data_IF_677961972383
#
_entry.id   IF_677961972383
#
_cell.length_a   1.000
_cell.length_b   1.000
_cell.length_c   1.000
_cell.angle_alpha   90.00
_cell.angle_beta   90.00
_cell.angle_gamma   90.00
#
_symmetry.space_group_name_H-M   'P 1'
#
loop_
_entity.id
_entity.type
_entity.pdbx_description
1 polymer ?
#
# COMPACT_ATOMS: atom_id res chain seq x y z
N UNK A 1 -10.72 23.51 26.62
CA UNK A 1 -9.74 22.93 25.17
C UNK A 1 -8.98 24.08 25.26
N UNK A 2 -7.31 24.07 24.94
CA UNK A 2 -6.53 24.73 25.15
C UNK A 2 -6.34 25.64 23.70
N UNK A 3 -6.85 27.08 23.61
CA UNK A 3 -6.87 27.64 22.80
C UNK A 3 -5.92 28.04 22.17
N UNK A 4 -4.65 27.97 22.19
CA UNK A 4 -3.24 28.31 22.12
C UNK A 4 -2.60 26.95 22.25
N UNK A 5 -2.12 26.09 21.87
CA UNK A 5 -0.91 24.98 22.05
C UNK A 5 -0.16 25.62 20.89
N UNK A 6 0.96 26.31 21.26
CA UNK A 6 2.27 26.32 20.69
C UNK A 6 3.01 25.00 20.84
N UNK A 7 2.30 23.74 20.35
CA UNK A 7 3.10 22.85 20.30
C UNK A 7 3.87 22.91 18.93
N UNK A 8 5.40 22.60 19.21
CA UNK A 8 6.63 22.46 18.22
C UNK A 8 6.49 21.22 17.53
N UNK A 9 6.05 21.56 16.04
CA UNK A 9 6.10 20.34 15.31
C UNK A 9 7.05 20.46 14.43
N UNK A 10 7.47 18.77 14.32
CA UNK A 10 8.48 18.67 13.54
C UNK A 10 7.91 18.05 12.06
N UNK A 11 7.90 18.72 11.21
CA UNK A 11 7.16 18.19 10.15
C UNK A 11 8.18 18.08 9.01
N UNK A 12 7.82 17.10 8.02
CA UNK A 12 8.57 16.96 6.96
C UNK A 12 8.34 17.70 5.79
N UNK A 13 8.64 18.37 5.19
CA UNK A 13 8.35 19.34 3.78
C UNK A 13 9.09 18.72 2.97
N UNK A 14 8.47 18.46 1.51
CA UNK A 14 9.38 17.71 0.70
C UNK A 14 9.20 19.08 -0.41
N UNK A 15 10.31 19.58 -0.25
CA UNK A 15 10.50 20.99 -1.75
C UNK A 15 11.43 19.74 -2.84
N UNK A 16 11.32 19.90 -4.01
CA UNK A 16 11.84 19.56 -4.88
C UNK A 16 13.29 19.06 -5.27
N UNK A 17 13.79 19.09 -3.84
CA UNK A 17 15.02 18.96 -3.75
C UNK A 17 15.66 18.50 -2.89
N UNK A 18 14.81 18.49 -1.75
CA UNK A 18 15.11 18.49 -0.57
C UNK A 18 14.24 18.12 0.82
N UNK A 19 14.34 17.10 1.67
CA UNK A 19 13.43 17.23 2.77
C UNK A 19 14.03 18.29 3.91
N UNK A 20 13.02 18.93 4.72
CA UNK A 20 13.62 19.38 5.70
C UNK A 20 12.51 19.59 6.77
N UNK A 21 13.39 19.67 7.75
CA UNK A 21 12.09 19.49 9.45
C UNK A 21 12.25 21.05 9.52
N UNK A 22 10.29 21.36 9.40
CA UNK A 22 10.11 22.12 10.21
C UNK A 22 8.95 22.04 11.17
N UNK A 23 8.79 23.88 12.22
CA UNK A 23 7.54 23.84 12.46
C UNK A 23 6.49 24.51 11.58
N UNK A 24 5.25 23.80 12.02
CA UNK A 24 4.32 24.36 10.93
C UNK A 24 3.36 24.22 11.69
N UNK A 25 2.34 25.00 11.49
CA UNK A 25 1.04 25.40 12.21
C UNK A 25 0.18 24.63 12.31
N UNK A 26 -0.71 23.90 13.35
CA UNK A 26 -1.77 23.08 13.50
C UNK A 26 -2.93 23.55 12.89
N UNK A 27 -3.71 23.21 11.66
CA UNK A 27 -5.31 23.99 11.82
C UNK A 27 -6.06 22.89 12.49
N UNK A 28 -6.83 23.81 12.53
CA UNK A 28 -8.42 23.22 13.53
C UNK A 28 -9.13 22.44 11.85
N UNK A 29 -9.76 21.24 12.49
CA UNK A 29 -10.18 20.55 11.22
C UNK A 29 -11.61 21.18 10.98
N UNK A 30 -11.63 20.88 9.58
CA UNK A 30 -13.39 21.61 8.92
C UNK A 30 -14.25 20.77 9.61
N UNK A 31 -15.56 21.19 8.82
CA UNK A 31 -17.07 20.65 9.44
C UNK A 31 -17.02 18.95 9.63
N UNK A 32 -15.93 18.54 8.35
CA UNK A 32 -16.10 16.81 7.94
C UNK A 32 -14.91 16.32 8.35
N UNK A 33 -14.08 16.91 9.07
CA UNK A 33 -12.81 16.62 8.65
C UNK A 33 -12.67 16.10 10.34
N UNK A 34 -11.47 15.31 10.65
CA UNK A 34 -10.53 15.05 11.99
C UNK A 34 -9.09 15.57 12.10
N UNK A 35 -8.97 16.40 13.12
CA UNK A 35 -7.19 15.95 13.63
C UNK A 35 -6.82 14.96 14.25
N UNK A 36 -5.60 14.02 13.90
CA UNK A 36 -5.34 12.92 14.37
C UNK A 36 -3.55 13.47 14.43
N UNK A 37 -3.14 13.17 16.02
CA UNK A 37 -2.34 12.91 16.54
C UNK A 37 -1.62 11.64 15.90
N UNK A 38 -1.20 11.89 14.91
CA UNK A 38 -0.13 11.10 14.68
C UNK A 38 1.08 9.91 15.58
N UNK A 39 1.31 8.97 15.72
CA UNK A 39 2.14 8.47 16.30
C UNK A 39 3.55 7.71 15.53
N UNK A 40 2.73 6.92 14.83
CA UNK A 40 3.44 6.05 13.71
C UNK A 40 3.12 6.38 12.48
N UNK A 41 4.63 6.06 11.48
CA UNK A 41 3.76 6.75 9.77
C UNK A 41 4.75 5.57 9.16
N UNK A 42 3.88 4.40 8.49
CA UNK A 42 4.83 3.90 7.64
C UNK A 42 5.56 4.70 6.31
N UNK A 43 6.52 4.23 5.91
CA UNK A 43 7.30 4.95 4.59
C UNK A 43 6.86 3.46 3.20
N UNK A 44 6.66 4.55 2.17
CA UNK A 44 5.79 3.63 0.81
C UNK A 44 7.00 4.38 -0.06
N UNK A 45 7.24 3.51 -1.29
CA UNK A 45 7.96 3.83 -2.81
C UNK A 45 7.06 5.08 -3.25
N UNK A 46 5.76 5.51 -3.16
CA UNK A 46 4.72 6.58 -3.37
C UNK A 46 5.62 7.32 -2.60
N UNK A 47 5.56 7.65 -1.82
CA UNK A 47 6.38 9.14 -0.70
C UNK A 47 8.16 9.21 -1.63
N UNK A 48 8.43 8.33 -1.85
CA UNK A 48 9.74 8.59 -3.13
C UNK A 48 9.58 9.33 -4.38
N UNK A 49 8.15 8.70 -4.69
CA UNK A 49 8.20 8.96 -5.80
C UNK A 49 7.14 10.24 -5.83
N UNK A 50 6.58 11.09 -4.97
CA UNK A 50 6.43 12.33 -4.46
C UNK A 50 7.64 13.08 -4.51
N UNK A 51 9.09 12.57 -3.90
CA UNK A 51 10.18 13.51 -3.45
C UNK A 51 10.74 13.43 -4.96
N UNK A 52 10.41 12.91 -5.42
CA UNK A 52 11.22 12.96 -7.11
C UNK A 52 10.67 13.61 -7.88
N UNK A 53 9.24 13.94 -8.04
CA UNK A 53 8.25 14.07 -9.01
C UNK A 53 8.12 13.56 -9.91
N UNK A 54 8.35 12.34 -9.95
CA UNK A 54 8.24 11.35 -11.65
C UNK A 54 7.12 10.85 -11.72
N UNK A 55 6.22 11.19 -11.13
CA UNK A 55 4.96 10.45 -11.49
C UNK A 55 3.80 11.27 -12.42
N UNK A 56 3.23 11.53 -13.51
CA UNK A 56 2.71 12.57 -14.25
C UNK A 56 1.68 13.00 -13.79
N UNK A 57 1.36 12.71 -12.42
CA UNK A 57 0.09 13.38 -11.32
C UNK A 57 1.20 14.93 -10.91
N UNK A 58 0.19 16.26 -11.13
CA UNK A 58 0.87 17.02 -10.02
C UNK A 58 1.00 16.87 -8.65
N UNK A 59 2.16 17.38 -8.04
CA UNK A 59 2.32 16.99 -6.66
C UNK A 59 1.90 18.46 -5.90
N UNK A 60 1.50 18.43 -4.80
CA UNK A 60 1.45 19.47 -4.02
C UNK A 60 2.71 20.29 -3.53
N UNK A 61 3.26 21.60 -3.80
CA UNK A 61 4.52 21.88 -3.08
C UNK A 61 3.99 23.18 -2.25
N UNK A 62 4.40 23.78 -0.67
CA UNK A 62 5.53 22.77 -0.40
C UNK A 62 4.68 21.56 0.25
N UNK A 63 4.80 20.50 1.04
CA UNK A 63 3.94 19.25 1.26
C UNK A 63 4.74 18.67 2.13
N UNK A 64 3.88 18.16 3.17
CA UNK A 64 3.85 16.98 4.02
C UNK A 64 4.18 15.61 3.46
N UNK A 65 4.93 14.56 3.35
CA UNK A 65 4.78 14.00 2.88
C UNK A 65 3.83 12.62 3.55
N UNK A 66 3.77 11.29 3.51
CA UNK A 66 3.18 10.28 4.06
C UNK A 66 1.65 10.13 4.23
N UNK A 67 1.54 8.90 3.83
CA UNK A 67 0.41 8.19 3.50
C UNK A 67 -0.24 6.94 4.49
N UNK A 68 0.55 6.75 5.04
CA UNK A 68 0.47 5.62 5.97
C UNK A 68 0.56 5.58 7.83
N UNK A 69 -0.13 6.61 7.77
CA UNK A 69 -0.36 7.41 9.15
C UNK A 69 -1.20 6.90 10.56
N UNK A 70 -1.06 6.40 11.47
CA UNK A 70 -2.00 5.65 12.65
C UNK A 70 -1.47 6.80 13.95
N UNK A 71 -2.84 6.78 14.17
CA UNK A 71 -2.51 7.72 16.06
C UNK A 71 -4.06 7.92 16.36
N UNK A 72 -3.96 8.47 17.28
CA UNK A 72 -5.01 9.14 18.08
C UNK A 72 -6.01 10.88 17.64
N UNK A 73 -7.75 10.58 17.36
CA UNK A 73 -8.01 11.33 17.21
C UNK A 73 -8.25 12.96 18.44
N UNK A 74 -7.47 13.86 18.35
CA UNK A 74 -7.55 14.81 19.10
C UNK A 74 -8.71 16.05 19.06
N UNK A 75 -8.92 16.22 17.59
CA UNK A 75 -9.87 17.30 17.60
C UNK A 75 -11.10 16.56 16.22
N UNK A 76 -11.96 17.12 16.33
CA UNK A 76 -13.09 16.78 15.25
C UNK A 76 -14.15 17.72 14.91
N UNK A 77 -14.32 18.37 13.49
CA UNK A 77 -15.28 19.12 13.31
C UNK A 77 -16.63 18.61 13.84
N UNK A 78 -17.83 19.62 13.53
CA UNK A 78 -19.14 19.79 13.87
C UNK A 78 -20.06 18.63 12.95
N UNK A 79 -19.68 18.59 12.26
CA UNK A 79 -20.56 17.41 11.30
C UNK A 79 -19.84 15.83 11.23
N UNK A 80 -19.12 15.60 11.73
CA UNK A 80 -18.41 14.02 12.51
C UNK A 80 -18.95 13.45 13.88
N UNK A 81 -20.21 12.67 13.51
CA UNK A 81 -20.81 12.17 14.47
C UNK A 81 -20.29 10.67 14.93
N UNK A 82 -19.59 10.42 14.23
CA UNK A 82 -19.50 8.70 14.28
C UNK A 82 -17.80 8.92 14.74
N UNK A 83 -17.11 9.43 15.08
CA UNK A 83 -15.56 9.72 15.71
C UNK A 83 -15.71 10.41 16.83
N UNK A 84 -15.43 9.55 18.22
CA UNK A 84 -14.64 10.03 19.17
C UNK A 84 -13.52 10.48 19.93
N UNK A 85 -13.28 11.22 20.43
CA UNK A 85 -11.82 11.71 20.78
C UNK A 85 -11.22 10.86 21.91
N UNK A 86 -10.16 10.73 21.29
CA UNK A 86 -9.48 9.03 21.85
C UNK A 86 -9.19 8.30 20.92
N UNK A 87 -10.27 8.04 19.92
CA UNK A 87 -10.20 6.81 18.57
C UNK A 87 -8.99 6.89 17.99
N UNK A 88 -8.47 5.58 17.60
CA UNK A 88 -7.72 5.32 16.57
C UNK A 88 -7.78 5.42 15.37
N UNK A 89 -6.90 6.25 14.80
CA UNK A 89 -7.58 6.61 13.35
C UNK A 89 -6.33 6.38 12.48
N UNK A 90 -6.43 6.38 11.43
CA UNK A 90 -5.37 5.94 10.28
C UNK A 90 -5.40 7.33 9.00
N UNK A 91 -4.30 7.78 8.85
CA UNK A 91 -4.35 8.56 7.57
C UNK A 91 -3.93 7.38 6.31
N UNK A 92 -4.60 7.89 5.68
CA UNK A 92 -4.45 6.32 4.15
C UNK A 92 -4.18 7.42 2.80
N UNK A 93 -3.72 6.73 1.94
CA UNK A 93 -3.57 7.40 0.40
C UNK A 93 -4.63 8.21 -0.04
N UNK A 94 -5.59 7.40 -0.20
CA UNK A 94 -7.42 8.85 -0.38
C UNK A 94 -7.47 8.82 0.86
N UNK A 95 -7.54 10.50 0.67
CA UNK A 95 -7.72 11.22 2.15
C UNK A 95 -9.37 11.64 2.08
N UNK A 96 -9.64 12.01 0.82
CA UNK A 96 -11.00 12.48 0.35
C UNK A 96 -11.72 11.86 -0.96
N UNK A 97 -12.70 12.23 -0.88
CA UNK A 97 -13.77 12.15 -2.07
C UNK A 97 -15.16 13.21 -2.13
N UNK A 98 -15.39 13.04 -3.21
CA UNK A 98 -16.58 13.71 -2.99
C UNK A 98 -18.11 13.21 -2.67
N UNK A 99 -17.68 11.51 -2.41
CA UNK A 99 -18.55 10.72 -1.90
C UNK A 99 -20.02 10.71 -2.96
N UNK A 100 -20.56 11.76 -4.17
CA UNK A 100 -21.39 11.65 -4.88
C UNK A 100 -21.72 11.45 -6.08
N UNK A 101 -20.11 10.82 -6.48
CA UNK A 101 -20.12 11.05 -7.97
C UNK A 101 -20.30 9.37 -8.37
N UNK A 102 -20.57 9.18 -9.34
CA UNK A 102 -21.07 7.33 -10.18
C UNK A 102 -19.71 6.85 -9.22
N UNK A 103 -18.80 6.70 -9.69
CA UNK A 103 -17.96 5.92 -8.89
C UNK A 103 -17.79 6.62 -7.52
N UNK A 104 -17.84 6.82 -6.79
CA UNK A 104 -18.55 6.98 -5.48
C UNK A 104 -19.27 6.23 -4.90
N UNK A 105 -20.58 6.59 -5.32
CA UNK A 105 -21.77 5.41 -5.42
C UNK A 105 -21.75 4.06 -5.40
N UNK A 106 -20.96 3.45 -6.09
CA UNK A 106 -20.19 2.12 -7.04
C UNK A 106 -18.82 1.63 -5.74
N UNK A 107 -18.92 2.52 -4.84
CA UNK A 107 -17.95 2.45 -4.00
C UNK A 107 -16.15 2.45 -4.50
N UNK A 108 -16.17 2.63 -6.19
CA UNK A 108 -14.67 3.01 -6.66
C UNK A 108 -14.65 4.52 -6.18
N UNK A 109 -14.43 4.99 -5.10
CA UNK A 109 -13.78 6.34 -4.34
C UNK A 109 -12.69 6.51 -4.99
N UNK A 110 -11.34 5.56 -5.19
CA UNK A 110 -10.22 6.26 -5.44
C UNK A 110 -10.08 6.67 -6.90
N UNK A 111 -10.93 6.15 -7.74
CA UNK A 111 -11.33 7.13 -9.32
C UNK A 111 -12.22 8.07 -9.08
N UNK A 112 -12.50 8.71 -7.52
CA UNK A 112 -13.10 9.92 -8.07
C UNK A 112 -12.59 11.07 -8.44
N UNK A 113 -12.90 12.25 -9.68
CA UNK A 113 -11.61 13.24 -10.23
C UNK A 113 -11.63 14.21 -9.00
N UNK A 114 -12.38 14.03 -7.73
CA UNK A 114 -12.33 14.91 -6.58
C UNK A 114 -11.59 14.50 -5.41
N UNK A 115 -10.94 13.23 -5.76
CA UNK A 115 -10.36 12.68 -4.85
C UNK A 115 -8.67 13.43 -4.49
N UNK A 116 -8.44 13.68 -3.16
CA UNK A 116 -7.48 14.18 -2.58
C UNK A 116 -6.24 13.10 -1.89
N UNK A 117 -5.09 13.01 -2.26
CA UNK A 117 -4.22 12.20 -2.16
C UNK A 117 -3.38 12.70 -0.69
N UNK A 118 -3.46 12.02 0.35
CA UNK A 118 -2.39 12.29 1.72
C UNK A 118 -0.97 11.94 1.03
N UNK A 119 0.19 13.09 1.58
CA UNK A 119 1.27 13.33 1.27
C UNK A 119 1.62 13.27 -0.12
N UNK A 120 0.63 13.67 -0.84
CA UNK A 120 0.33 14.07 -2.69
C UNK A 120 -0.19 15.06 -3.39
N UNK A 121 -1.09 15.20 -2.87
CA UNK A 121 -1.92 16.43 -3.45
C UNK A 121 -2.38 17.19 -2.04
N UNK A 122 -2.66 16.43 -0.59
CA UNK A 122 -2.92 17.07 0.22
C UNK A 122 -1.55 16.61 1.24
N UNK A 123 -1.47 17.64 2.49
CA UNK A 123 -0.23 17.14 3.73
C UNK A 123 -0.66 16.07 3.97
N UNK A 124 0.29 14.72 4.38
CA UNK A 124 0.12 13.50 4.77
C UNK A 124 0.90 13.31 6.18
N UNK A 125 1.05 12.40 6.58
CA UNK A 125 1.67 11.72 8.02
C UNK A 125 2.74 12.16 8.54
N UNK A 126 3.47 12.01 7.54
CA UNK A 126 5.36 12.69 8.50
C UNK A 126 4.98 13.80 9.18
N UNK A 127 3.86 13.86 9.84
CA UNK A 127 3.97 15.04 10.89
C UNK A 127 3.06 14.46 12.32
N UNK A 128 3.93 15.62 13.32
CA UNK A 128 2.69 14.97 14.51
C UNK A 128 1.16 14.85 14.87
N UNK A 129 0.74 15.54 13.74
CA UNK A 129 -0.83 16.39 13.86
C UNK A 129 -1.02 16.17 12.48
N UNK A 130 -2.02 15.45 11.93
CA UNK A 130 -2.58 16.00 10.52
C UNK A 130 -4.34 15.73 10.16
N UNK A 131 -4.43 16.15 9.38
CA UNK A 131 -6.26 16.45 8.92
C UNK A 131 -6.40 15.05 8.38
N UNK A 132 -8.04 14.83 8.58
CA UNK A 132 -8.03 13.81 7.20
C UNK A 132 -9.50 14.08 7.42
N UNK A 133 -10.34 13.72 5.83
CA UNK A 133 -11.52 13.51 6.22
C UNK A 133 -12.15 12.46 6.89
N UNK A 134 -13.38 12.55 7.31
CA UNK A 134 -13.74 11.38 8.95
C UNK A 134 -14.28 10.60 7.79
N UNK A 135 -14.77 10.40 6.76
CA UNK A 135 -15.59 9.43 6.17
C UNK A 135 -14.17 8.54 5.82
N UNK A 136 -13.34 8.78 5.51
CA UNK A 136 -12.27 8.24 4.68
C UNK A 136 -10.72 7.60 5.80
N UNK A 137 -11.34 8.41 6.63
CA UNK A 137 -9.98 7.72 7.75
C UNK A 137 -10.41 6.49 8.03
N UNK A 138 -9.26 5.07 8.42
CA UNK A 138 -9.01 3.92 8.68
C UNK A 138 -9.48 3.88 9.95
N UNK A 139 -10.70 3.35 10.81
CA UNK A 139 -11.11 2.84 11.96
C UNK A 139 -10.13 1.92 12.35
N UNK A 140 -9.20 2.14 13.43
CA UNK A 140 -8.33 1.18 13.86
C UNK A 140 -9.17 0.66 15.30
N UNK A 141 -9.44 -0.06 15.92
CA UNK A 141 -9.21 -0.81 17.40
C UNK A 141 -8.43 -0.55 18.12
N UNK A 142 -8.51 -0.19 19.04
CA UNK A 142 -7.67 0.54 20.13
C UNK A 142 -6.97 -0.45 20.96
N UNK A 143 -7.40 -1.53 20.93
CA UNK A 143 -6.21 -2.55 21.09
C UNK A 143 -5.17 -3.03 20.21
N UNK A 144 -5.03 -2.64 19.17
CA UNK A 144 -4.06 -2.88 17.61
C UNK A 144 -3.14 -2.12 18.19
N UNK A 145 -1.86 -2.33 17.89
CA UNK A 145 -0.17 -1.35 17.97
C UNK A 145 -0.43 -0.71 16.62
N UNK A 146 -0.28 0.50 16.63
CA UNK A 146 -0.71 1.44 15.73
C UNK A 146 0.96 1.68 15.51
N UNK A 147 2.14 1.39 16.07
CA UNK A 147 3.15 0.93 14.78
C UNK A 147 3.17 0.15 13.46
N UNK A 148 2.62 -1.47 14.07
CA UNK A 148 2.52 -2.34 13.42
C UNK A 148 1.21 -2.60 11.99
N UNK A 149 0.14 -1.78 12.67
CA UNK A 149 -0.90 -1.47 11.98
C UNK A 149 -0.52 -0.37 10.42
N UNK A 150 0.12 0.74 10.71
CA UNK A 150 0.80 1.66 10.14
C UNK A 150 1.03 1.37 8.27
N UNK A 151 1.67 0.27 7.96
CA UNK A 151 2.24 -0.51 6.57
C UNK A 151 0.92 -1.08 6.58
N UNK A 152 -0.60 -1.69 7.25
CA UNK A 152 -1.40 -2.08 6.80
C UNK A 152 -2.47 -0.80 6.09
N UNK A 153 -2.24 0.52 6.29
CA UNK A 153 -2.83 1.99 5.89
C UNK A 153 -2.54 1.82 4.45
N UNK A 154 -1.77 1.14 3.80
CA UNK A 154 -1.52 1.78 2.51
C UNK A 154 -1.75 -0.05 1.71
N UNK A 155 0.17 -0.30 2.06
CA UNK A 155 0.43 -1.68 1.70
C UNK A 155 -0.34 -2.94 1.73
N UNK A 156 -1.10 -2.66 2.78
CA UNK A 156 -2.27 -3.79 2.99
C UNK A 156 -3.11 -4.09 2.35
N UNK A 157 -4.31 -3.18 2.50
CA UNK A 157 -5.17 -2.38 1.49
C UNK A 157 -5.19 -2.48 -0.20
N UNK A 158 -3.81 -2.03 -0.21
CA UNK A 158 -3.74 -2.34 -1.52
C UNK A 158 -3.22 -3.86 -2.04
N UNK A 159 -2.40 -4.65 -1.62
CA UNK A 159 -2.66 -6.05 -1.89
C UNK A 159 -3.85 -6.85 -1.56
N UNK A 160 -4.73 -6.77 -0.40
CA UNK A 160 -5.85 -7.17 -0.19
C UNK A 160 -6.61 -7.19 -1.68
N UNK A 161 -7.11 -5.32 -2.03
CA UNK A 161 -7.91 -5.04 -2.82
C UNK A 161 -7.06 -5.84 -4.24
N UNK A 162 -6.22 -6.04 -4.55
CA UNK A 162 -5.91 -6.62 -5.94
C UNK A 162 -6.02 -7.98 -5.56
N UNK A 163 -5.99 -8.82 -4.66
CA UNK A 163 -6.59 -10.39 -4.79
C UNK A 163 -7.85 -10.38 -4.96
N UNK A 164 -8.30 -9.46 -4.02
CA UNK A 164 -10.01 -9.50 -4.69
C UNK A 164 -10.01 -9.26 -6.09
N UNK A 165 -9.36 -8.14 -6.63
CA UNK A 165 -9.58 -7.87 -8.24
C UNK A 165 -9.38 -9.31 -9.16
N UNK A 166 -8.38 -10.04 -8.22
CA UNK A 166 -7.86 -11.11 -9.29
C UNK A 166 -9.07 -12.19 -9.53
N UNK A 167 -10.51 -12.14 -8.78
CA UNK A 167 -11.12 -13.32 -9.01
C UNK A 167 -10.87 -14.61 -8.10
N UNK A 168 -9.71 -14.79 -7.64
CA UNK A 168 -8.82 -15.90 -7.22
C UNK A 168 -9.80 -15.97 -5.99
N UNK A 169 -9.81 -17.53 -5.68
CA UNK A 169 -11.03 -17.94 -4.70
C UNK A 169 -9.78 -19.45 -3.86
N UNK A 170 -10.34 -19.24 -2.68
CA UNK A 170 -9.53 -20.03 -1.63
C UNK A 170 -9.76 -21.50 -2.39
N UNK A 171 -8.63 -21.83 -2.63
CA UNK A 171 -8.23 -23.43 -2.88
C UNK A 171 -7.11 -23.26 -4.08
N UNK A 172 -6.69 -22.06 -4.99
CA UNK A 172 -6.55 -21.82 -6.14
C UNK A 172 -5.16 -20.89 -6.01
N UNK A 173 -4.69 -21.20 -7.09
CA UNK A 173 -3.18 -20.67 -6.38
C UNK A 173 -2.82 -19.45 -7.03
N UNK A 174 -2.36 -18.52 -6.60
CA UNK A 174 -1.56 -16.73 -6.79
C UNK A 174 -0.48 -16.77 -7.26
N UNK A 175 0.18 -16.44 -7.95
CA UNK A 175 1.30 -15.96 -8.39
C UNK A 175 1.69 -14.45 -7.73
N UNK A 176 2.62 -13.96 -6.85
CA UNK A 176 3.01 -12.65 -6.38
C UNK A 176 4.08 -12.16 -6.78
N UNK A 177 4.49 -11.22 -7.94
CA UNK A 177 5.91 -10.90 -8.39
C UNK A 177 6.26 -9.85 -7.70
N UNK A 178 7.50 -9.66 -7.31
CA UNK A 178 7.88 -9.08 -6.21
C UNK A 178 8.12 -9.46 -5.03
N UNK A 179 7.55 -10.93 -4.39
CA UNK A 179 6.80 -11.36 -3.40
C UNK A 179 7.98 -10.88 -2.23
N UNK A 180 9.12 -11.02 -2.32
CA UNK A 180 10.05 -10.80 -1.15
C UNK A 180 9.98 -9.10 -0.74
N UNK A 181 9.23 -7.85 -1.31
CA UNK A 181 8.94 -6.73 -0.99
C UNK A 181 8.17 -6.53 0.24
N UNK A 182 8.04 -5.24 0.32
CA UNK A 182 7.05 -4.50 1.50
C UNK A 182 5.53 -5.56 0.77
N UNK A 183 5.33 -5.63 0.16
CA UNK A 183 3.53 -5.50 -0.54
C UNK A 183 3.97 -6.86 -1.16
N UNK A 184 4.35 -7.95 -1.73
CA UNK A 184 4.85 -8.78 -1.56
C UNK A 184 4.81 -9.98 -0.43
N UNK A 185 5.40 -9.51 0.86
CA UNK A 185 5.12 -10.12 1.85
C UNK A 185 3.41 -9.66 2.81
N UNK A 186 2.89 -8.74 2.39
CA UNK A 186 1.50 -8.73 3.06
C UNK A 186 0.69 -9.82 1.59
N UNK A 187 1.17 -9.39 0.69
CA UNK A 187 0.09 -10.05 -0.12
C UNK A 187 0.18 -12.09 0.13
N UNK A 188 1.56 -12.49 0.17
CA UNK A 188 1.33 -13.67 0.71
C UNK A 188 0.66 -14.12 1.53
N UNK A 189 0.61 -13.45 2.54
CA UNK A 189 -0.06 -13.64 3.88
C UNK A 189 -1.72 -13.21 3.81
N UNK A 190 -2.24 -11.82 3.25
CA UNK A 190 -3.52 -12.29 2.98
C UNK A 190 -3.94 -13.07 2.17
N UNK A 191 -3.59 -13.87 1.16
CA UNK A 191 -3.75 -14.42 0.06
C UNK A 191 -3.83 -16.24 0.32
N UNK A 192 -3.21 -16.21 1.39
CA UNK A 192 -3.03 -17.52 2.37
C UNK A 192 -4.63 -16.94 3.77
N UNK A 193 -4.52 -16.26 4.05
CA UNK A 193 -5.78 -15.79 4.96
C UNK A 193 -7.24 -15.77 4.45
N UNK A 194 -7.06 -15.72 2.67
CA UNK A 194 -8.44 -15.87 2.13
C UNK A 194 -8.24 -17.59 1.44
N UNK A 195 -7.58 -18.30 1.78
CA UNK A 195 -7.55 -19.98 1.68
C UNK A 195 -6.73 -19.78 0.33
N UNK A 196 -5.98 -19.21 -0.08
CA UNK A 196 -5.01 -19.27 -1.46
C UNK A 196 -3.79 -19.89 -1.51
N UNK A 197 -3.28 -20.58 -2.21
CA UNK A 197 -1.76 -20.92 -2.48
C UNK A 197 -1.03 -19.92 -3.46
N UNK A 198 -0.17 -19.55 -2.92
CA UNK A 198 1.20 -18.55 -3.03
C UNK A 198 2.10 -19.26 -3.64
N UNK A 199 2.61 -18.63 -5.16
CA UNK A 199 3.81 -18.40 -5.73
C UNK A 199 4.64 -17.65 -5.70
N UNK A 200 5.68 -17.33 -4.83
CA UNK A 200 6.37 -16.27 -4.89
C UNK A 200 7.25 -16.39 -6.00
N UNK A 201 7.62 -15.01 -6.30
CA UNK A 201 8.52 -14.58 -7.48
C UNK A 201 9.28 -13.65 -7.14
N UNK A 202 10.85 -13.66 -7.19
CA UNK A 202 11.64 -12.79 -6.50
C UNK A 202 13.10 -13.46 -6.46
N UNK A 203 14.24 -12.92 -6.32
CA UNK A 203 15.44 -13.41 -6.52
C UNK A 203 15.97 -13.26 -4.83
N UNK A 204 17.06 -14.17 -4.94
CA UNK A 204 17.78 -14.52 -3.55
C UNK A 204 17.40 -15.28 -2.49
N UNK A 205 18.18 -16.21 -1.54
CA UNK A 205 17.89 -16.78 -0.60
C UNK A 205 17.39 -16.30 0.49
N UNK A 206 17.50 -15.24 0.85
CA UNK A 206 17.12 -14.77 1.87
C UNK A 206 15.33 -13.97 1.59
N UNK A 207 15.03 -14.04 0.49
CA UNK A 207 13.80 -13.54 0.25
C UNK A 207 13.34 -14.77 -0.12
N UNK A 208 13.66 -15.79 -0.59
CA UNK A 208 13.11 -16.97 -0.50
C UNK A 208 12.29 -17.14 0.86
N UNK A 209 13.43 -17.53 1.80
CA UNK A 209 13.20 -17.98 3.34
C UNK A 209 12.60 -17.47 3.71
N UNK A 210 12.38 -15.79 3.69
CA UNK A 210 10.89 -14.88 4.07
C UNK A 210 9.64 -15.34 3.30
N UNK A 211 9.49 -15.32 2.44
CA UNK A 211 8.65 -15.56 1.57
C UNK A 211 8.15 -16.96 2.02
N UNK A 212 8.93 -18.22 2.27
CA UNK A 212 8.05 -19.37 2.53
C UNK A 212 7.71 -19.56 4.02
N UNK A 213 8.71 -18.83 5.24
CA UNK A 213 8.08 -18.42 6.22
C UNK A 213 7.04 -18.19 6.63
N UNK A 214 6.57 -17.15 5.89
CA UNK A 214 5.09 -16.41 5.21
C UNK A 214 4.00 -17.49 5.13
N UNK A 215 4.31 -18.57 4.61
CA UNK A 215 3.41 -19.21 4.11
C UNK A 215 3.42 -19.54 2.70
N UNK A 216 4.28 -19.11 1.37
CA UNK A 216 4.16 -19.15 0.26
C UNK A 216 4.30 -20.87 -0.26
N UNK A 217 3.48 -21.01 -1.13
CA UNK A 217 3.74 -22.71 -1.13
C UNK A 217 4.87 -22.95 -2.25
N UNK A 218 5.67 -22.65 -2.77
CA UNK A 218 6.77 -22.41 -4.24
C UNK A 218 7.58 -20.86 -4.00
N UNK A 219 8.44 -21.04 -4.54
CA UNK A 219 9.22 -19.88 -4.69
C UNK A 219 10.26 -20.32 -5.99
N UNK A 220 10.15 -19.28 -7.17
CA UNK A 220 10.72 -19.40 -8.13
C UNK A 220 11.69 -17.97 -8.01
N UNK A 221 13.10 -18.21 -8.45
CA UNK A 221 13.80 -17.41 -8.10
C UNK A 221 14.27 -16.84 -10.20
N UNK A 222 13.64 -15.71 -10.06
CA UNK A 222 13.84 -15.03 -11.48
C UNK A 222 14.93 -14.80 -11.62
N UNK A 223 16.11 -14.96 -11.34
CA UNK A 223 17.88 -14.47 -11.68
C UNK A 223 18.35 -15.83 -11.64
N UNK A 224 17.85 -17.08 -10.85
CA UNK A 224 18.64 -18.17 -11.38
C UNK A 224 17.64 -19.32 -12.15
N UNK A 225 16.42 -19.09 -12.32
CA UNK A 225 16.03 -19.87 -13.41
C UNK A 225 16.21 -19.45 -15.01
N UNK A 226 16.00 -20.91 -15.74
CA UNK A 226 16.45 -20.52 -17.22
C UNK A 226 15.60 -20.21 -17.99
N UNK A 227 14.33 -21.10 -17.57
CA UNK A 227 13.24 -20.85 -18.09
C UNK A 227 11.50 -20.19 -16.80
N UNK A 228 11.83 -19.29 -16.56
CA UNK A 228 10.87 -18.50 -15.66
C UNK A 228 9.49 -19.28 -15.96
N UNK A 229 8.85 -19.35 -17.54
CA UNK A 229 7.46 -19.60 -17.77
C UNK A 229 6.90 -21.18 -17.39
N UNK A 230 8.50 -22.03 -17.90
CA UNK A 230 8.06 -23.12 -17.10
C UNK A 230 8.07 -23.37 -15.69
N UNK A 231 9.24 -22.84 -15.19
CA UNK A 231 9.48 -22.79 -13.64
C UNK A 231 7.93 -22.51 -12.84
N UNK A 232 7.23 -21.05 -13.03
CA UNK A 232 6.35 -20.79 -12.50
C UNK A 232 5.02 -21.83 -13.08
N UNK A 233 5.02 -22.39 -13.70
CA UNK A 233 4.03 -23.22 -14.72
C UNK A 233 4.11 -24.44 -13.78
N UNK A 234 5.37 -24.78 -13.64
CA UNK A 234 5.80 -26.34 -13.20
C UNK A 234 5.30 -26.28 -11.12
N UNK A 235 5.50 -24.72 -10.84
CA UNK A 235 5.27 -24.52 -9.44
C UNK A 235 3.22 -24.60 -8.92
N UNK A 236 2.69 -24.74 -10.02
CA UNK A 236 1.02 -24.69 -10.02
C UNK A 236 0.99 -26.17 -9.52
N UNK A 237 -0.29 -26.55 -8.96
CA UNK A 237 -0.39 -28.13 -8.75
C UNK A 237 -0.68 -29.02 -10.27
N UNK A 238 -1.20 -28.66 -10.68
CA UNK A 238 -1.72 -29.23 -12.42
C UNK A 238 -0.49 -28.35 -13.48
N UNK A 239 0.54 -27.59 -13.02
CA UNK A 239 1.17 -27.83 -14.29
C UNK A 239 0.98 -26.56 -15.86
N UNK A 240 -0.36 -26.31 -14.69
CA UNK A 240 -0.97 -25.02 -16.23
C UNK A 240 -0.51 -23.67 -15.94
N UNK A 241 -0.04 -23.23 -14.84
CA UNK A 241 0.55 -21.80 -14.23
C UNK A 241 -0.82 -21.40 -13.13
N UNK A 242 -0.47 -20.44 -12.05
CA UNK A 242 -1.22 -19.67 -11.56
C UNK A 242 -2.39 -19.28 -11.81
N UNK A 243 -3.81 -19.04 -11.05
CA UNK A 243 -4.78 -18.76 -11.63
C UNK A 243 -5.22 -17.32 -11.50
N UNK A 244 -4.21 -16.59 -11.10
CA UNK A 244 -4.00 -14.70 -10.96
C UNK A 244 -2.52 -14.71 -10.75
N UNK A 245 -2.46 -13.63 -10.78
CA UNK A 245 -0.77 -13.12 -11.05
C UNK A 245 -0.98 -11.66 -10.48
N UNK A 246 -0.47 -11.49 -9.70
CA UNK A 246 -0.28 -10.23 -8.34
C UNK A 246 1.04 -9.58 -8.81
N UNK A 247 0.97 -8.56 -10.08
CA UNK A 247 2.51 -7.91 -10.58
C UNK A 247 2.65 -6.48 -9.49
N UNK A 248 3.84 -7.09 -8.18
CA UNK A 248 4.30 -5.57 -7.30
C UNK A 248 5.25 -5.19 -8.01
N UNK A 249 5.79 -5.89 -9.45
CA UNK A 249 7.09 -5.03 -9.40
C UNK A 249 7.34 -3.69 -9.71
N UNK A 250 8.83 -3.70 -9.38
CA UNK A 250 9.46 -2.33 -9.33
C UNK A 250 9.78 -1.68 -10.97
N UNK A 251 9.98 -2.84 -11.89
CA UNK A 251 10.45 -3.23 -13.08
C UNK A 251 9.61 -3.48 -14.49
N UNK A 252 9.68 -3.35 -15.16
CA UNK A 252 9.19 -3.42 -16.83
C UNK A 252 9.30 -5.47 -16.99
N UNK A 253 9.90 -5.71 -17.18
CA UNK A 253 10.50 -7.14 -17.46
C UNK A 253 9.37 -7.97 -17.13
N UNK A 254 8.58 -8.38 -15.48
CA UNK A 254 7.58 -9.04 -14.69
C UNK A 254 6.25 -8.98 -15.86
N UNK A 255 5.98 -7.20 -16.12
CA UNK A 255 4.63 -6.81 -16.98
C UNK A 255 4.85 -7.42 -18.41
N UNK A 256 5.74 -7.95 -18.81
CA UNK A 256 5.77 -8.44 -19.77
C UNK A 256 5.94 -9.67 -20.60
N UNK A 257 5.87 -10.56 -18.82
CA UNK A 257 5.96 -12.35 -18.74
C UNK A 257 4.93 -12.88 -18.47
N UNK A 258 3.87 -11.76 -17.64
CA UNK A 258 2.78 -12.75 -16.86
C UNK A 258 1.86 -12.90 -18.15
N UNK A 259 1.52 -12.76 -18.99
CA UNK A 259 0.96 -13.42 -20.01
C UNK A 259 1.17 -14.99 -20.28
N UNK A 260 2.70 -15.19 -20.29
CA UNK A 260 3.16 -16.36 -21.16
C UNK A 260 2.53 -17.69 -19.88
N UNK A 261 2.62 -17.23 -18.32
CA UNK A 261 3.12 -18.47 -17.51
C UNK A 261 1.16 -18.17 -16.68
N UNK A 262 0.40 -17.14 -16.98
CA UNK A 262 -0.67 -17.05 -16.63
C UNK A 262 -1.34 -18.38 -16.89
N UNK A 263 -2.42 -18.97 -16.60
CA UNK A 263 -3.43 -20.41 -16.95
C UNK A 263 -4.44 -19.79 -17.62
N UNK A 264 -4.75 -20.71 -18.45
CA UNK A 264 -6.53 -20.18 -19.45
C UNK A 264 -7.15 -19.77 -18.09
N UNK A 265 -7.82 -18.64 -18.26
CA UNK A 265 -8.94 -17.99 -17.76
C UNK A 265 -8.28 -17.19 -16.60
N UNK A 266 -7.82 -17.33 -16.43
CA UNK A 266 -6.89 -16.48 -14.82
C UNK A 266 -6.55 -15.14 -15.76
N UNK A 267 -6.55 -14.28 -14.46
CA UNK A 267 -6.38 -12.74 -14.43
C UNK A 267 -4.87 -12.36 -13.65
N UNK A 268 -4.29 -11.17 -14.74
CA UNK A 268 -3.43 -10.62 -14.39
C UNK A 268 -3.61 -9.37 -13.68
N UNK A 269 -3.55 -8.89 -12.56
CA UNK A 269 -3.44 -7.65 -11.57
C UNK A 269 -2.37 -6.70 -11.49
N UNK A 270 -2.37 -5.73 -11.69
CA UNK A 270 -1.37 -4.68 -12.50
C UNK A 270 -1.65 -3.67 -10.87
N UNK A 271 -0.53 -3.80 -10.07
CA UNK A 271 -0.69 -2.82 -9.06
C UNK A 271 0.44 -2.12 -8.97
N UNK A 272 1.81 -2.78 -9.32
CA UNK A 272 3.43 -2.19 -9.31
C UNK A 272 2.94 -0.97 -10.77
N UNK A 273 3.53 0.66 -10.16
CA UNK A 273 3.66 1.44 -11.08
C UNK A 273 5.20 1.39 -11.34
N UNK A 274 5.97 0.75 -11.78
CA UNK A 274 7.16 1.23 -13.04
C UNK A 274 6.80 2.18 -13.50
N UNK A 275 8.08 3.25 -13.55
CA UNK A 275 7.85 4.44 -14.86
C UNK A 275 8.32 3.95 -15.99
N UNK A 276 7.51 4.61 -16.89
CA UNK A 276 7.12 3.99 -18.21
C UNK A 276 7.52 3.06 -18.34
N UNK A 277 6.87 1.77 -18.08
CA UNK A 277 6.50 0.69 -18.15
C UNK A 277 5.00 0.26 -18.87
N UNK A 278 5.50 -0.58 -19.56
CA UNK A 278 4.15 -1.52 -20.90
C UNK A 278 3.78 -2.64 -20.18
N UNK A 279 2.59 -3.08 -20.26
CA UNK A 279 1.85 -4.60 -20.39
C UNK A 279 2.03 -5.05 -21.63
N UNK A 280 2.65 -6.29 -21.92
CA UNK A 280 2.29 -7.06 -23.35
C UNK A 280 1.63 -8.05 -22.95
N UNK A 281 0.67 -8.68 -23.49
CA UNK A 281 -0.31 -9.82 -23.67
C UNK A 281 -0.60 -9.69 -25.40
N UNK A 282 0.17 -11.18 -25.63
CA UNK A 282 -0.40 -11.28 -27.37
C UNK A 282 -1.77 -11.74 -27.50
N UNK A 283 -2.01 -10.45 -28.54
CA UNK A 283 -4.03 -10.73 -28.52
C UNK A 283 -4.32 -12.00 -28.68
N UNK A 284 -3.67 -13.00 -29.42
CA UNK A 284 -4.31 -14.41 -29.92
C UNK A 284 -3.61 -15.34 -28.68
N UNK A 285 -3.03 -15.06 -27.73
CA UNK A 285 -3.16 -15.65 -26.61
C UNK A 285 -4.38 -15.54 -25.57
N UNK A 286 -4.44 -14.02 -25.24
CA UNK A 286 -5.03 -13.71 -24.66
C UNK A 286 -6.70 -13.66 -24.94
N UNK A 287 -6.96 -14.16 -26.08
CA UNK A 287 -8.28 -14.88 -27.05
C UNK A 287 -8.59 -15.94 -26.42
N UNK A 288 -7.56 -16.90 -26.82
CA UNK A 288 -7.91 -18.03 -26.99
C UNK A 288 -7.80 -18.33 -25.67
N UNK A 289 -6.74 -17.99 -25.38
CA UNK A 289 -6.93 -18.32 -23.21
C UNK A 289 -7.79 -17.78 -22.42
N UNK A 290 -8.54 -16.65 -23.25
CA UNK A 290 -9.34 -15.76 -22.09
C UNK A 290 -8.69 -14.92 -20.58
N UNK A 291 -7.49 -14.62 -21.02
CA UNK A 291 -6.78 -14.09 -19.79
C UNK A 291 -7.26 -12.80 -19.76
N UNK A 292 -8.13 -12.29 -18.59
CA UNK A 292 -7.97 -11.14 -18.01
C UNK A 292 -6.62 -10.39 -17.26
N UNK A 293 -6.95 -9.07 -17.58
CA UNK A 293 -5.69 -8.28 -17.36
C UNK A 293 -6.86 -7.19 -16.89
N UNK A 294 -6.27 -6.56 -15.52
CA UNK A 294 -6.82 -5.62 -14.53
C UNK A 294 -5.72 -4.36 -13.69
N UNK A 295 -6.51 -3.17 -13.95
CA UNK A 295 -5.32 -2.80 -12.69
C UNK A 295 -6.03 -2.85 -11.54
N UNK A 296 -5.44 -2.29 -10.51
CA UNK A 296 -6.08 -2.46 -9.40
C UNK A 296 -5.40 -0.84 -8.42
N UNK A 297 -6.21 -0.50 -7.98
CA UNK A 297 -5.30 1.19 -7.04
C UNK A 297 -5.76 1.23 -6.15
N UNK A 298 -4.94 1.09 -5.12
CA UNK A 298 -5.44 1.01 -3.53
C UNK A 298 -6.10 0.15 -2.97
N UNK A 299 -7.33 0.93 -2.22
CA UNK A 299 -8.28 0.38 -2.12
C UNK A 299 -9.83 0.89 -1.61
N UNK A 300 -11.07 1.18 -1.36
CA UNK A 300 -11.93 1.48 -1.20
C UNK A 300 -12.05 1.92 0.87
N UNK A 301 -13.10 2.37 0.76
CA UNK A 301 -13.77 2.11 2.81
C UNK A 301 -13.54 0.55 3.11
N UNK A 302 -14.23 0.29 2.44
CA UNK A 302 -14.89 -1.12 2.86
C UNK A 302 -13.19 -2.22 3.00
N UNK A 303 -12.93 -2.21 1.89
CA UNK A 303 -11.20 -2.95 1.52
C UNK A 303 -10.46 -2.32 2.58
N UNK A 304 -10.50 -1.25 3.00
CA UNK A 304 -9.33 -0.77 4.61
C UNK A 304 -10.27 -1.41 6.00
N UNK A 305 -11.38 -1.51 6.10
CA UNK A 305 -11.83 -2.19 6.85
C UNK A 305 -11.57 -3.41 6.94
N UNK A 306 -12.22 -4.29 6.18
CA UNK A 306 -11.32 -5.76 5.91
C UNK A 306 -10.43 -6.12 6.04
N UNK A 307 -9.32 -5.20 5.39
CA UNK A 307 -7.61 -5.75 5.47
C UNK A 307 -6.99 -4.67 6.85
N UNK A 308 -7.96 -4.38 7.60
CA UNK A 308 -7.67 -3.91 9.18
C UNK A 308 -8.18 -5.29 10.03
N UNK A 309 -9.48 -6.06 9.66
CA UNK A 309 -9.44 -6.97 10.30
C UNK A 309 -9.34 -8.06 10.21
N UNK A 310 -8.71 -8.82 9.07
CA UNK A 310 -7.45 -9.47 8.85
C UNK A 310 -6.13 -8.96 9.56
N UNK A 311 -5.47 -7.73 9.85
CA UNK A 311 -4.48 -7.90 10.78
C UNK A 311 -5.14 -7.98 12.14
N UNK A 312 -6.45 -7.33 12.41
CA UNK A 312 -6.67 -7.27 14.00
C UNK A 312 -6.87 -9.06 14.42
N UNK A 313 -7.30 -9.72 13.50
CA UNK A 313 -7.49 -11.49 13.93
C UNK A 313 -5.84 -11.97 14.07
N UNK A 314 -4.24 -11.12 13.88
CA UNK A 314 -3.39 -11.72 13.94
C UNK A 314 -3.04 -12.85 12.76
N UNK A 315 -3.75 -12.40 11.25
CA UNK A 315 -3.55 -13.40 10.36
C UNK A 315 -2.50 -12.25 9.52
N UNK A 316 -2.32 -11.72 9.57
CA UNK A 316 -1.10 -10.18 9.14
C UNK A 316 -0.52 -10.10 9.87
N UNK A 317 0.87 -10.22 9.91
CA UNK A 317 2.20 -10.12 10.12
C UNK A 317 3.29 -8.92 9.47
N UNK A 318 3.60 -7.67 9.42
CA UNK A 318 4.35 -7.31 8.61
C UNK A 318 5.80 -6.95 9.04
N UNK A 319 6.85 -7.58 8.89
CA UNK A 319 8.16 -6.90 9.61
C UNK A 319 8.50 -6.05 9.75
N UNK A 320 8.79 -4.88 10.52
CA UNK A 320 9.45 -3.17 10.08
C UNK A 320 10.30 -3.23 11.10
N UNK A 321 10.97 -2.24 10.43
CA UNK A 321 12.05 -1.42 11.72
C UNK A 321 11.08 0.20 12.20
N UNK A 322 11.43 0.75 13.44
CA UNK A 322 10.62 1.72 13.47
C UNK A 322 12.01 2.75 13.83
N UNK A 323 12.22 3.97 12.71
CA UNK A 323 13.03 4.88 13.03
C UNK A 323 12.58 6.31 13.68
N UNK A 324 13.56 7.19 13.67
CA UNK A 324 13.12 8.84 14.15
C UNK A 324 12.89 9.40 12.85
N UNK A 325 12.10 10.38 12.77
CA UNK A 325 11.60 11.66 11.59
C UNK A 325 12.80 11.66 11.06
N UNK A 326 14.05 12.17 12.37
CA UNK A 326 14.93 12.45 11.11
C UNK A 326 16.14 11.71 10.27
N UNK A 327 15.65 9.88 10.41
CA UNK A 327 16.07 9.37 10.02
C UNK A 327 15.45 8.83 8.18
N UNK A 328 14.59 9.65 8.33
CA UNK A 328 13.59 9.40 6.98
C UNK A 328 14.22 9.89 5.52
N UNK A 329 15.48 10.61 5.50
CA UNK A 329 16.44 10.99 4.09
C UNK A 329 16.88 9.30 3.90
N UNK A 330 17.56 8.91 5.36
CA UNK A 330 18.30 7.93 4.97
C UNK A 330 17.36 6.42 4.33
N UNK A 331 16.15 6.57 5.24
CA UNK A 331 15.35 5.45 4.12
C UNK A 331 15.14 5.27 2.80
N UNK A 332 14.84 6.69 2.52
CA UNK A 332 15.03 6.95 1.36
C UNK A 332 15.84 6.61 -0.05
N UNK A 333 16.78 7.04 1.21
CA UNK A 333 18.68 6.59 0.24
C UNK A 333 18.31 5.26 0.38
N UNK A 334 17.69 4.46 0.90
CA UNK A 334 18.21 2.65 0.67
C UNK A 334 17.33 2.46 0.00
N UNK A 335 15.67 2.87 -0.08
CA UNK A 335 15.13 2.71 -1.29
C UNK A 335 15.58 3.03 -2.62
N UNK A 336 15.87 4.03 -2.71
CA UNK A 336 16.81 4.25 -3.81
C UNK A 336 17.87 3.22 -4.21
N UNK A 337 18.61 3.01 -3.62
CA UNK A 337 19.56 1.78 -3.96
C UNK A 337 18.77 0.62 -4.26
N UNK A 338 17.93 0.32 -3.75
CA UNK A 338 17.03 -0.88 -3.83
C UNK A 338 17.48 -2.02 -2.96
N UNK A 339 18.28 -1.37 -1.74
CA UNK A 339 18.65 -2.13 -0.09
C UNK A 339 17.41 -2.20 1.02
N UNK A 340 16.38 -2.14 0.23
CA UNK A 340 15.32 -2.03 1.57
C UNK A 340 14.81 -3.22 1.83
N UNK A 341 15.04 -3.72 3.31
CA UNK A 341 14.16 -4.92 3.70
C UNK A 341 13.18 -4.78 4.22
N UNK A 342 11.84 -5.74 4.30
CA UNK A 342 10.69 -5.40 5.31
C UNK A 342 10.40 -4.13 4.69
N UNK A 343 9.57 -3.96 6.22
CA UNK A 343 8.83 -1.86 6.00
C UNK A 343 9.68 -1.07 7.15
N UNK A 344 9.61 -0.23 7.05
CA UNK A 344 9.85 1.13 7.97
C UNK A 344 8.77 2.05 8.56
N UNK A 345 8.93 1.91 9.60
CA UNK A 345 7.66 2.94 10.31
C UNK A 345 8.54 4.21 10.76
N UNK A 346 8.11 5.45 10.83
CA UNK A 346 8.59 6.66 11.27
C UNK A 346 7.80 7.06 12.47
N UNK A 347 8.78 6.39 13.98
CA UNK A 347 8.02 7.15 14.95
C UNK A 347 8.54 8.78 14.88
N UNK A 348 6.85 9.52 14.96
CA UNK A 348 6.67 11.07 14.57
C UNK A 348 7.17 11.86 16.15
N UNK A 349 7.47 11.58 17.03
CA UNK A 349 7.80 12.08 18.17
C UNK A 349 9.66 11.48 18.39
N UNK A 350 9.88 11.14 17.16
CA UNK A 350 11.62 11.18 17.50
C UNK A 350 12.25 11.35 16.01
#
# INVERSE_FOLDING_TARGET
>A
MPTTATAAWLSLTIVPTAIAYKKIPVRKPGPDEVLINIKYSGVCHTDLHALMGDWPIPTKLPLVGGHEGAGVVVAKGELVDDIELGDHAGVKWLNSSCLSCSYCRQAYEPLCAEAKLSGYTVDGSFQQYAIANAAHVARIPKDLSLEAVAPVLCAGITVYKGLKESDARAGQTVAVVGAGGGLGNMAIQYAQAMGMRTIAIDAGDDKRDACRALGASAFVDFKTSKDLVADVKAASPDGFGPDAVILLAVSEGPFQQAADYVRPGGCIVCIGMPTHAYIKAPVFDTVVKMIKIKGSYVGNRQDTAEAIDFFARGLINAPYKVVGMSELQSVFDLMKENKIVGRYVVDTSR
#
